data_IF_196887878528
#
_entry.id   IF_196887878528
#
_cell.length_a   1.000
_cell.length_b   1.000
_cell.length_c   1.000
_cell.angle_alpha   90.00
_cell.angle_beta   90.00
_cell.angle_gamma   90.00
#
_symmetry.space_group_name_H-M   'P 1'
#
loop_
_entity.id
_entity.type
_entity.pdbx_description
1 polymer ?
#
# COMPACT_ATOMS: atom_id res chain seq x y z
N UNK A 1 7.06 1.00 6.54
CA UNK A 1 5.43 0.91 6.01
C UNK A 1 4.88 2.47 5.37
N UNK A 2 4.69 2.14 3.96
CA UNK A 2 3.94 3.43 3.23
C UNK A 2 2.99 4.21 3.77
N UNK A 3 2.91 5.51 3.72
CA UNK A 3 2.04 5.99 4.17
C UNK A 3 0.63 5.91 3.87
N UNK A 4 0.52 5.17 2.50
CA UNK A 4 -0.96 4.90 1.99
C UNK A 4 -2.03 3.71 2.47
N UNK A 5 -2.19 2.99 3.49
CA UNK A 5 -2.42 2.19 4.61
C UNK A 5 -1.74 1.53 5.83
N UNK A 6 -1.41 2.62 6.11
CA UNK A 6 -0.43 2.15 7.62
C UNK A 6 -0.42 1.40 8.17
N UNK A 7 -1.12 1.61 9.30
CA UNK A 7 -1.76 0.92 10.29
C UNK A 7 -2.01 -0.68 9.49
N UNK A 8 -2.65 -0.71 8.05
CA UNK A 8 -3.34 -1.92 7.64
C UNK A 8 -1.52 -2.49 7.07
N UNK A 9 -0.62 -1.92 7.05
CA UNK A 9 0.24 -2.57 6.26
C UNK A 9 1.54 -3.04 7.64
N UNK A 10 1.46 -2.18 9.08
CA UNK A 10 1.69 -2.24 10.45
C UNK A 10 1.48 -4.23 10.50
N UNK A 11 -0.15 -4.01 10.99
CA UNK A 11 -0.92 -5.31 11.09
C UNK A 11 -0.75 -6.43 10.51
N UNK A 12 -0.52 -6.84 8.95
CA UNK A 12 -0.55 -7.55 8.84
C UNK A 12 1.29 -7.99 8.03
N UNK A 13 1.49 -7.30 8.52
CA UNK A 13 3.62 -7.66 8.42
C UNK A 13 3.84 -8.08 9.83
N UNK A 14 3.07 -7.49 11.08
CA UNK A 14 3.31 -7.40 11.86
C UNK A 14 2.59 -9.23 12.76
N UNK A 15 1.16 -9.70 12.17
CA UNK A 15 0.84 -10.45 12.45
C UNK A 15 1.31 -11.63 12.15
N UNK A 16 2.12 -11.46 10.93
CA UNK A 16 2.71 -12.61 10.05
C UNK A 16 4.31 -13.08 10.91
N UNK A 17 4.85 -11.58 11.63
CA UNK A 17 6.24 -11.85 12.23
C UNK A 17 6.10 -12.62 13.64
N UNK A 18 4.84 -12.01 14.41
CA UNK A 18 4.46 -12.71 15.66
C UNK A 18 4.06 -14.15 15.66
N UNK A 19 3.15 -14.35 14.62
CA UNK A 19 2.69 -15.84 14.82
C UNK A 19 4.27 -16.77 14.70
N UNK A 20 5.05 -16.21 13.66
CA UNK A 20 6.62 -16.78 13.37
C UNK A 20 7.46 -16.92 14.81
N UNK A 21 7.53 -16.35 15.77
CA UNK A 21 7.82 -15.85 16.94
C UNK A 21 8.78 -14.73 16.89
N UNK A 22 8.67 -14.00 16.20
CA UNK A 22 9.54 -12.84 15.56
C UNK A 22 9.31 -11.61 16.23
N UNK A 23 10.68 -11.06 16.50
CA UNK A 23 10.17 -9.40 16.88
C UNK A 23 10.15 -8.43 16.01
N UNK A 24 9.72 -7.21 15.87
CA UNK A 24 9.78 -6.53 14.88
C UNK A 24 10.29 -4.80 15.10
N UNK A 25 10.85 -4.56 14.35
CA UNK A 25 11.11 -2.79 14.50
C UNK A 25 10.42 -2.52 13.15
N UNK A 26 9.59 -1.84 13.48
CA UNK A 26 8.70 -0.77 12.19
C UNK A 26 9.16 0.71 11.90
N UNK A 27 10.02 0.82 11.23
CA UNK A 27 9.64 2.63 10.25
C UNK A 27 8.28 3.02 9.55
N UNK A 28 7.89 4.00 10.37
CA UNK A 28 6.54 4.23 9.45
C UNK A 28 6.97 5.56 8.65
N UNK A 29 6.34 5.53 7.86
CA UNK A 29 6.21 6.59 6.94
C UNK A 29 6.19 7.60 7.63
N UNK A 30 7.05 8.59 7.31
CA UNK A 30 6.78 10.50 8.00
C UNK A 30 5.52 11.19 7.42
N UNK A 31 4.96 10.43 6.41
CA UNK A 31 3.50 11.17 6.53
C UNK A 31 2.50 10.83 6.79
N UNK A 32 2.44 9.48 7.82
CA UNK A 32 1.22 8.95 9.12
C UNK A 32 1.48 8.27 10.07
N UNK A 33 3.04 8.81 10.83
CA UNK A 33 3.43 8.11 11.52
C UNK A 33 2.91 8.79 13.09
N UNK A 34 1.79 9.63 13.01
CA UNK A 34 1.02 9.63 13.92
C UNK A 34 0.02 8.17 14.04
N UNK A 35 -0.27 7.44 13.10
CA UNK A 35 -1.17 6.65 13.26
C UNK A 35 -0.56 5.11 14.16
N UNK A 36 0.99 5.25 13.53
CA UNK A 36 1.61 4.19 14.52
C UNK A 36 1.59 4.31 16.25
N UNK A 37 1.21 5.12 16.85
CA UNK A 37 0.52 5.62 18.05
C UNK A 37 -0.41 4.42 18.39
N UNK A 38 -1.65 4.79 17.56
CA UNK A 38 -2.62 3.96 18.28
C UNK A 38 -2.73 2.18 18.00
N UNK A 39 -2.16 2.02 16.89
CA UNK A 39 -1.27 0.78 16.97
C UNK A 39 -0.61 -0.28 17.89
N UNK A 40 0.28 1.21 18.40
CA UNK A 40 1.21 0.91 19.57
C UNK A 40 0.73 0.50 21.12
N UNK A 41 -0.43 1.62 21.06
CA UNK A 41 -1.37 1.48 22.59
C UNK A 41 -2.22 0.81 22.34
N UNK A 42 -2.58 0.01 21.27
CA UNK A 42 -3.44 -1.38 21.49
C UNK A 42 -2.75 -2.67 21.43
N UNK A 43 -1.78 -2.84 21.33
CA UNK A 43 -0.54 -3.80 21.39
C UNK A 43 -0.12 -4.29 22.73
N UNK A 44 0.02 -2.82 23.60
CA UNK A 44 0.77 -3.01 24.53
C UNK A 44 -0.51 -2.86 25.12
N UNK A 45 -1.95 -2.85 25.27
CA UNK A 45 -3.03 -2.85 26.31
C UNK A 45 -3.52 -4.63 25.66
N UNK A 46 -2.78 -5.02 25.14
CA UNK A 46 -3.31 -6.05 24.92
C UNK A 46 -2.35 -7.23 25.21
N UNK A 47 -1.32 -6.85 26.24
CA UNK A 47 -0.45 -7.62 26.74
C UNK A 47 1.09 -7.99 26.38
N UNK A 48 1.54 -7.46 24.97
CA UNK A 48 2.57 -7.83 24.10
C UNK A 48 3.80 -7.12 25.00
N UNK A 49 4.59 -8.44 25.34
CA UNK A 49 5.98 -7.62 25.78
C UNK A 49 6.60 -6.77 25.32
N UNK A 50 7.29 -5.98 25.98
CA UNK A 50 7.97 -4.87 26.01
C UNK A 50 9.36 -5.66 24.88
N UNK A 51 9.56 -4.75 23.87
CA UNK A 51 10.80 -5.20 23.19
C UNK A 51 10.74 -5.94 21.60
N UNK A 52 8.79 -6.64 21.98
CA UNK A 52 8.95 -7.48 20.80
C UNK A 52 8.00 -6.82 19.80
N UNK A 53 8.00 -5.82 19.99
CA UNK A 53 7.01 -4.93 19.05
C UNK A 53 7.88 -3.04 19.05
N UNK A 54 8.67 -2.60 18.21
CA UNK A 54 8.66 -1.25 18.70
C UNK A 54 8.82 -0.87 17.16
N UNK A 55 8.39 0.66 17.41
CA UNK A 55 8.30 1.87 16.53
C UNK A 55 9.89 3.30 16.59
N UNK A 56 10.40 3.05 15.22
CA UNK A 56 11.14 3.98 15.21
C UNK A 56 11.00 5.46 14.08
N UNK A 57 10.70 6.01 14.64
CA UNK A 57 9.96 7.43 13.28
C UNK A 57 11.52 8.08 12.80
N UNK A 58 11.28 8.59 11.81
CA UNK A 58 12.73 9.40 11.00
C UNK A 58 12.56 8.79 9.51
N UNK A 59 13.24 9.46 8.21
CA UNK A 59 13.58 9.70 7.21
C UNK A 59 13.67 8.23 6.96
N UNK A 60 13.50 8.14 5.58
CA UNK A 60 14.01 6.63 4.95
C UNK A 60 15.19 6.64 4.67
N UNK A 61 15.74 7.66 4.13
CA UNK A 61 17.58 7.98 4.09
C UNK A 61 18.38 7.90 5.15
N UNK A 62 17.68 7.95 6.37
CA UNK A 62 18.75 7.60 7.52
C UNK A 62 18.30 6.47 8.26
N UNK A 63 17.00 6.77 9.01
CA UNK A 63 16.58 5.33 9.92
C UNK A 63 16.32 4.12 9.09
N UNK A 64 15.79 3.90 7.36
CA UNK A 64 15.31 3.19 6.80
C UNK A 64 16.71 2.73 6.14
N UNK A 65 17.67 3.64 5.92
CA UNK A 65 18.39 3.00 5.68
C UNK A 65 19.66 2.22 6.75
N UNK A 66 19.72 3.22 7.84
CA UNK A 66 20.46 2.29 8.89
C UNK A 66 19.62 0.88 9.23
N UNK A 67 18.56 0.90 9.52
CA UNK A 67 17.67 -0.50 9.72
C UNK A 67 18.41 -1.72 8.17
N UNK A 68 18.59 -1.08 7.16
CA UNK A 68 18.45 -2.07 5.83
C UNK A 68 19.90 -2.37 6.10
N UNK A 69 20.67 -1.36 6.86
CA UNK A 69 22.40 -2.01 7.21
C UNK A 69 22.77 -2.87 8.36
N UNK A 70 22.17 -3.01 9.41
CA UNK A 70 21.72 -3.16 10.63
C UNK A 70 22.11 -4.58 10.68
N UNK A 71 23.42 -5.35 11.51
CA UNK A 71 23.89 -6.63 11.48
C UNK A 71 22.71 -7.72 11.81
N UNK A 72 22.01 -7.13 12.88
CA UNK A 72 21.31 -7.78 14.02
C UNK A 72 19.58 -8.11 12.75
N UNK A 73 19.61 -7.12 12.17
CA UNK A 73 18.19 -7.05 11.35
C UNK A 73 18.49 -8.39 10.15
N UNK A 74 17.81 -9.27 10.34
CA UNK A 74 17.60 -10.71 9.73
C UNK A 74 16.74 -10.51 8.38
N UNK A 75 15.79 -9.73 8.54
CA UNK A 75 14.96 -9.67 7.58
C UNK A 75 14.30 -8.37 7.58
N UNK A 76 13.99 -7.97 6.18
CA UNK A 76 13.00 -6.54 5.65
C UNK A 76 12.00 -6.98 4.81
N UNK A 77 11.17 -6.44 5.44
CA UNK A 77 9.84 -6.49 4.82
C UNK A 77 9.29 -5.17 4.75
N UNK A 78 9.74 -4.52 3.33
CA UNK A 78 9.36 -3.80 2.85
C UNK A 78 7.87 -3.11 1.63
N UNK A 79 7.36 -1.94 1.91
CA UNK A 79 6.63 -1.55 0.75
C UNK A 79 6.67 -0.38 0.78
N UNK A 80 6.54 -0.01 -0.72
CA UNK A 80 7.39 1.75 -1.26
C UNK A 80 7.31 1.83 -2.45
N UNK A 81 8.36 2.78 -2.60
CA UNK A 81 8.89 2.70 -3.97
C UNK A 81 9.80 2.09 -4.54
N UNK A 82 9.65 1.60 -5.98
CA UNK A 82 10.75 0.66 -6.43
C UNK A 82 12.60 1.25 -6.54
N UNK A 83 12.54 2.28 -5.93
CA UNK A 83 13.69 3.24 -6.05
C UNK A 83 14.67 2.38 -4.31
N UNK A 84 13.76 2.51 -3.91
CA UNK A 84 13.52 2.56 -2.07
C UNK A 84 13.83 0.96 -2.04
N UNK A 85 13.10 0.54 -2.93
CA UNK A 85 13.14 -1.77 -2.81
C UNK A 85 14.56 -1.59 -3.01
N UNK A 86 15.11 -1.30 -4.49
CA UNK A 86 16.27 -1.65 -4.86
C UNK A 86 17.67 -0.90 -4.02
N UNK A 87 17.37 0.04 -3.52
CA UNK A 87 18.64 0.08 -2.47
C UNK A 87 18.31 -0.44 -1.27
N UNK A 88 17.33 -1.15 -0.67
CA UNK A 88 17.25 -2.18 0.20
C UNK A 88 17.68 -3.29 0.23
N UNK A 89 17.61 -4.11 -1.37
CA UNK A 89 18.54 -4.95 -1.72
C UNK A 89 19.97 -5.05 -2.17
N UNK A 90 20.71 -3.90 -1.99
CA UNK A 90 21.85 -3.75 -2.34
C UNK A 90 22.74 -3.86 -0.61
N UNK A 91 21.60 -2.93 0.11
CA UNK A 91 22.43 -3.06 1.50
C UNK A 91 22.00 -4.09 2.03
N UNK A 92 20.51 -5.01 1.79
CA UNK A 92 20.54 -6.61 2.55
C UNK A 92 21.52 -7.56 2.46
N UNK A 93 22.69 -7.36 0.62
CA UNK A 93 23.37 -7.96 0.17
C UNK A 93 24.35 -8.40 0.71
N UNK A 94 24.56 -6.90 1.72
CA UNK A 94 26.30 -7.03 2.48
C UNK A 94 26.07 -8.60 3.03
N UNK A 95 24.99 -8.53 4.26
CA UNK A 95 24.68 -9.26 5.31
C UNK A 95 23.98 -10.50 4.81
N UNK A 96 23.30 -10.76 3.69
CA UNK A 96 22.64 -11.43 2.80
C UNK A 96 21.25 -12.22 3.58
N UNK A 97 20.63 -10.43 3.77
CA UNK A 97 19.34 -10.70 4.86
C UNK A 97 18.18 -11.14 3.45
N UNK A 98 16.99 -11.33 4.13
CA UNK A 98 15.73 -12.17 3.70
C UNK A 98 15.49 -10.53 3.17
N UNK A 99 14.73 -10.40 1.95
CA UNK A 99 13.79 -9.19 1.50
C UNK A 99 12.63 -9.82 0.76
N UNK A 100 11.41 -9.10 1.85
CA UNK A 100 10.15 -8.92 0.64
C UNK A 100 9.79 -8.01 0.31
N UNK A 101 9.63 -7.60 -1.20
CA UNK A 101 9.47 -6.26 -1.74
C UNK A 101 8.11 -6.45 -2.07
N UNK A 102 6.97 -5.16 -1.03
CA UNK A 102 6.18 -4.98 -2.04
C UNK A 102 5.70 -3.08 -2.75
N UNK A 103 6.16 -3.37 -4.19
CA UNK A 103 6.47 -2.17 -4.71
C UNK A 103 5.08 -1.67 -5.35
N UNK A 104 5.49 -0.28 -6.23
CA UNK A 104 4.55 -0.10 -7.16
C UNK A 104 4.23 -0.91 -8.40
N UNK A 105 3.12 -0.14 -8.89
CA UNK A 105 3.04 -0.74 -10.56
C UNK A 105 1.75 -0.04 -10.87
N UNK A 106 0.94 -0.54 -12.25
CA UNK A 106 0.14 -0.41 -12.79
C UNK A 106 -1.22 -1.78 -13.41
N UNK A 107 -1.28 -2.06 -11.89
CA UNK A 107 -1.92 -3.26 -12.55
C UNK A 107 -3.32 -3.06 -13.39
N UNK A 108 -3.56 -4.64 -13.86
CA UNK A 108 -4.73 -4.53 -15.06
C UNK A 108 -5.64 -4.62 -14.74
N UNK A 109 -7.04 -4.31 -15.13
CA UNK A 109 -8.00 -4.75 -14.84
C UNK A 109 -8.75 -5.36 -16.65
N UNK A 110 -8.80 -6.58 -16.30
CA UNK A 110 -9.26 -7.15 -17.24
C UNK A 110 -10.80 -7.54 -17.52
N UNK A 111 -11.08 -6.97 -18.48
CA UNK A 111 -12.90 -6.51 -19.37
C UNK A 111 -12.66 -8.08 -20.16
N UNK A 112 -13.84 -8.51 -20.14
CA UNK A 112 -13.71 -10.21 -21.36
C UNK A 112 -14.95 -9.88 -22.01
N UNK A 113 -14.92 -10.74 -23.34
CA UNK A 113 -15.56 -10.62 -24.04
C UNK A 113 -17.74 -10.44 -23.58
N UNK A 114 -17.83 -10.83 -22.86
CA UNK A 114 -19.05 -11.32 -22.12
C UNK A 114 -19.60 -10.91 -21.45
N UNK A 115 -18.45 -9.62 -20.48
CA UNK A 115 -18.76 -8.62 -19.73
C UNK A 115 -20.05 -8.28 -19.48
N UNK A 116 -20.71 -7.76 -18.43
CA UNK A 116 -22.20 -7.13 -18.26
C UNK A 116 -21.29 -5.93 -18.02
N UNK A 117 -21.23 -4.37 -18.82
CA UNK A 117 -20.58 -3.57 -18.47
C UNK A 117 -21.61 -2.72 -17.07
N UNK A 118 -22.74 -2.46 -16.67
CA UNK A 118 -23.50 -1.89 -16.01
C UNK A 118 -23.06 -2.46 -14.66
N UNK A 119 -22.59 -3.81 -14.86
CA UNK A 119 -22.16 -4.40 -13.35
C UNK A 119 -20.49 -3.74 -13.22
N UNK A 120 -19.99 -4.53 -14.56
CA UNK A 120 -18.05 -4.17 -14.35
C UNK A 120 -17.45 -2.64 -14.32
N UNK A 121 -18.43 -1.61 -14.68
CA UNK A 121 -17.83 -0.46 -15.30
C UNK A 121 -17.70 0.51 -13.56
N UNK A 122 -18.34 0.33 -12.42
CA UNK A 122 -18.65 1.13 -11.18
C UNK A 122 -17.63 0.00 -10.89
N UNK A 123 -17.47 -1.45 -11.07
CA UNK A 123 -16.02 -1.77 -9.95
C UNK A 123 -14.66 -1.28 -10.49
N UNK A 124 -14.52 -1.09 -11.86
CA UNK A 124 -12.98 -0.79 -12.91
C UNK A 124 -13.21 0.87 -12.27
N UNK A 125 -14.43 1.36 -11.87
CA UNK A 125 -13.95 3.00 -11.44
C UNK A 125 -13.59 2.75 -10.09
N UNK A 126 -13.81 1.74 -8.78
CA UNK A 126 -13.80 1.88 -7.93
C UNK A 126 -11.79 1.26 -7.93
N UNK A 127 -11.99 -0.10 -8.44
CA UNK A 127 -10.34 -0.38 -8.26
C UNK A 127 -9.47 0.64 -9.37
N UNK A 128 -10.08 1.73 -9.95
CA UNK A 128 -9.07 2.75 -10.47
C UNK A 128 -8.64 4.00 -9.99
N UNK A 129 -10.05 3.86 -8.66
CA UNK A 129 -9.91 5.40 -8.23
C UNK A 129 -9.54 5.16 -6.28
N UNK A 130 -9.78 4.34 -6.17
CA UNK A 130 -9.46 3.72 -4.78
C UNK A 130 -8.30 4.73 -3.90
N UNK A 131 -8.40 5.27 -2.95
CA UNK A 131 -7.75 6.17 -1.95
C UNK A 131 -6.98 7.24 -3.27
N UNK A 132 -7.86 7.90 -4.00
CA UNK A 132 -7.61 8.75 -5.15
C UNK A 132 -6.52 8.47 -6.27
N UNK A 133 -6.68 6.82 -6.56
CA UNK A 133 -5.73 6.41 -7.68
C UNK A 133 -4.36 6.00 -7.13
N UNK A 134 -4.13 6.58 -5.80
CA UNK A 134 -2.56 6.36 -4.90
C UNK A 134 -2.57 5.41 -3.99
N UNK A 135 -2.52 3.91 -4.65
CA UNK A 135 -2.97 2.67 -4.50
C UNK A 135 -1.82 1.74 -5.17
N UNK A 136 -1.12 1.06 -4.89
CA UNK A 136 0.00 0.35 -5.83
C UNK A 136 -0.62 -0.94 -6.52
N UNK A 137 -2.28 -1.30 -5.74
CA UNK A 137 -3.30 -2.30 -6.35
C UNK A 137 -3.55 -1.63 -7.30
N UNK A 138 -4.18 -0.12 -7.41
CA UNK A 138 -4.69 0.76 -8.39
C UNK A 138 -5.33 -0.34 -9.66
N UNK A 139 -6.18 -0.61 -10.14
CA UNK A 139 -6.34 -1.03 -11.68
C UNK A 139 -6.04 -0.26 -12.47
N UNK A 140 -5.28 0.83 -12.63
CA UNK A 140 -5.36 1.39 -13.78
C UNK A 140 -5.32 1.55 -15.03
N UNK A 141 -4.59 0.31 -15.40
CA UNK A 141 -4.26 -0.18 -17.25
C UNK A 141 -5.51 -0.82 -17.09
N UNK A 142 -6.37 -0.49 -17.90
CA UNK A 142 -8.03 -1.45 -18.32
C UNK A 142 -7.69 -2.14 -19.66
N UNK A 143 -7.95 -3.63 -19.92
CA UNK A 143 -7.62 -4.07 -20.92
C UNK A 143 -8.76 -4.54 -21.67
N UNK A 144 -9.61 -4.83 -22.44
CA UNK A 144 -10.79 -4.64 -23.57
C UNK A 144 -10.80 -5.56 -24.38
N UNK A 145 -11.60 -6.33 -24.80
CA UNK A 145 -11.95 -6.64 -26.29
C UNK A 145 -11.83 -5.60 -27.30
N UNK A 146 -10.91 -5.95 -28.55
CA UNK A 146 -11.16 -4.63 -29.54
C UNK A 146 -12.54 -4.36 -30.11
N UNK A 147 -13.19 -5.57 -29.95
CA UNK A 147 -14.69 -5.43 -30.81
C UNK A 147 -15.56 -4.54 -30.24
N UNK A 148 -15.34 -4.64 -28.74
CA UNK A 148 -15.95 -3.81 -27.77
C UNK A 148 -14.97 -2.19 -27.50
N UNK A 149 -14.15 -2.12 -27.83
CA UNK A 149 -13.29 -1.01 -27.45
C UNK A 149 -13.95 0.34 -26.80
N UNK A 150 -15.13 0.67 -28.30
CA UNK A 150 -15.39 2.02 -28.24
C UNK A 150 -16.76 2.43 -27.55
N UNK A 151 -17.55 1.31 -27.18
CA UNK A 151 -18.53 1.11 -26.10
C UNK A 151 -17.95 0.70 -24.72
N UNK A 152 -16.94 0.28 -24.03
CA UNK A 152 -16.49 0.43 -23.31
C UNK A 152 -15.31 1.82 -22.82
N UNK A 153 -15.11 2.43 -24.04
CA UNK A 153 -14.34 3.82 -23.39
C UNK A 153 -15.59 4.79 -23.41
N UNK A 154 -16.90 4.69 -24.04
CA UNK A 154 -17.92 5.58 -24.05
C UNK A 154 -18.20 5.48 -22.29
N UNK A 155 -18.54 4.50 -22.31
CA UNK A 155 -19.27 3.90 -21.02
C UNK A 155 -18.45 4.56 -19.82
N UNK A 156 -16.82 3.66 -19.64
CA UNK A 156 -15.90 4.94 -19.13
C UNK A 156 -15.78 5.99 -18.97
N UNK A 157 -15.99 6.83 -20.10
CA UNK A 157 -15.86 8.35 -19.78
C UNK A 157 -17.35 9.03 -18.98
N UNK A 158 -18.25 8.32 -19.60
CA UNK A 158 -19.26 8.50 -18.93
C UNK A 158 -19.35 8.20 -17.01
N UNK A 159 -18.73 7.55 -16.78
CA UNK A 159 -18.86 7.24 -15.17
C UNK A 159 -17.72 8.13 -14.71
N UNK A 160 -16.35 8.17 -15.26
CA UNK A 160 -15.60 9.17 -14.57
C UNK A 160 -16.11 10.39 -14.85
N UNK A 161 -17.02 10.81 -15.66
CA UNK A 161 -17.39 12.05 -15.58
C UNK A 161 -18.63 12.65 -14.32
N UNK A 162 -19.17 11.27 -13.82
CA UNK A 162 -19.61 11.20 -12.75
C UNK A 162 -19.71 11.31 -11.66
N UNK A 163 -17.84 10.99 -11.19
CA UNK A 163 -16.88 10.91 -10.22
C UNK A 163 -16.48 12.42 -9.34
N UNK A 164 -17.41 12.73 -8.15
CA UNK A 164 -17.53 14.16 -7.71
C UNK A 164 -15.92 14.18 -6.47
N UNK A 165 -15.09 14.77 -7.03
CA UNK A 165 -14.07 15.03 -6.21
C UNK A 165 -14.31 16.56 -5.28
N UNK A 166 -14.17 16.25 -4.02
CA UNK A 166 -14.16 17.26 -3.18
C UNK A 166 -13.49 17.20 -1.52
N UNK A 167 -14.38 17.80 -0.68
CA UNK A 167 -14.39 17.92 0.83
C UNK A 167 -14.56 16.51 0.82
N UNK A 168 -13.29 15.62 1.86
CA UNK A 168 -13.30 14.52 2.27
C UNK A 168 -14.82 14.04 2.88
N UNK A 169 -14.70 14.98 4.13
CA UNK A 169 -15.59 15.15 5.23
C UNK A 169 -17.47 15.54 4.51
N UNK A 170 -17.41 15.64 3.28
CA UNK A 170 -18.77 15.40 2.81
C UNK A 170 -19.09 14.14 1.93
N UNK A 171 -20.39 13.69 2.74
CA UNK A 171 -20.53 12.37 2.09
C UNK A 171 -20.98 12.16 1.02
N UNK A 172 -20.91 13.63 -0.21
CA UNK A 172 -21.34 13.11 -1.67
C UNK A 172 -20.04 13.57 -2.47
N UNK A 173 -19.38 13.16 -1.53
CA UNK A 173 -17.50 13.00 -2.43
C UNK A 173 -17.30 11.86 -2.25
N UNK A 174 -16.64 11.41 -3.73
CA UNK A 174 -15.86 10.24 -4.46
C UNK A 174 -14.96 9.82 -4.05
N UNK A 175 -14.43 11.03 -4.34
CA UNK A 175 -12.46 11.07 -4.53
C UNK A 175 -12.18 12.53 -3.56
N UNK A 176 -11.30 12.48 -2.50
CA UNK A 176 -11.03 13.47 -2.16
C UNK A 176 -9.70 14.25 -3.00
N UNK A 177 -9.28 15.02 -1.90
CA UNK A 177 -8.02 15.83 -2.73
C UNK A 177 -6.75 15.18 -2.89
N UNK A 178 -6.16 15.32 -4.18
CA UNK A 178 -4.39 15.00 -4.76
C UNK A 178 -3.50 15.25 -4.47
#
# INVERSE_FOLDING_TARGET
TPWNSDAGFICGKLAAALAAGCTAVIKPSEMSALQTRIVTEALRDAGLPPGVFNIVTGRGDTVGETLSRHPDVVKISFTGSTVTGKAILRNAAQSVKRVTLELGGKSPTILLDDVDLAQAIPLVIQAGFMNSGQACVAGTRILVPQARKAEIETALAQAVAAVKSGDPRDSATDVGPM
#
